data_IF_031393866668
#
_entry.id   IF_031393866668
#
_cell.length_a   1.000
_cell.length_b   1.000
_cell.length_c   1.000
_cell.angle_alpha   90.00
_cell.angle_beta   90.00
_cell.angle_gamma   90.00
#
_symmetry.space_group_name_H-M   'P 1'
#
loop_
_entity.id
_entity.type
_entity.pdbx_description
1 polymer ?
#
# COMPACT_ATOMS: atom_id res chain seq x y z
N UNK A 1 5.88 -32.69 8.10
CA UNK A 1 4.45 -32.94 7.05
C UNK A 1 3.59 -31.43 7.35
N UNK A 2 3.55 -31.16 8.53
CA UNK A 2 3.20 -30.08 8.59
C UNK A 2 3.57 -28.69 8.19
N UNK A 3 4.99 -28.37 7.95
CA UNK A 3 5.80 -27.22 7.96
C UNK A 3 5.86 -27.42 6.09
N UNK A 4 5.69 -28.93 5.72
CA UNK A 4 5.41 -28.69 4.01
C UNK A 4 4.38 -27.90 3.38
N UNK A 5 2.99 -28.28 4.21
CA UNK A 5 1.67 -27.98 3.75
C UNK A 5 1.50 -26.08 4.44
N UNK A 6 1.82 -25.85 5.56
CA UNK A 6 2.43 -24.41 5.53
C UNK A 6 3.06 -23.27 4.81
N UNK A 7 4.42 -24.25 4.66
CA UNK A 7 4.90 -23.30 3.54
C UNK A 7 4.26 -23.66 1.59
N UNK A 8 3.27 -24.46 1.68
CA UNK A 8 2.10 -24.35 0.39
C UNK A 8 1.62 -22.92 0.24
N UNK A 9 0.94 -23.33 1.36
CA UNK A 9 -0.46 -22.28 2.07
C UNK A 9 -0.09 -21.24 1.95
N UNK A 10 1.54 -20.67 2.68
CA UNK A 10 2.12 -19.03 2.77
C UNK A 10 2.67 -18.80 0.73
N UNK A 11 3.06 -19.59 0.14
CA UNK A 11 3.26 -19.42 -0.86
C UNK A 11 2.10 -19.08 -2.08
N UNK A 12 0.99 -19.80 -1.92
CA UNK A 12 -0.37 -19.86 -2.27
C UNK A 12 -0.82 -18.27 -1.95
N UNK A 13 -0.95 -17.60 -0.72
CA UNK A 13 -1.09 -16.65 -0.71
C UNK A 13 -0.69 -15.27 -0.98
N UNK A 14 0.70 -15.78 -1.31
CA UNK A 14 1.63 -14.24 -1.72
C UNK A 14 1.33 -14.64 -3.04
N UNK A 15 0.95 -15.44 -3.82
CA UNK A 15 0.85 -15.65 -5.47
C UNK A 15 -0.78 -14.50 -5.29
N UNK A 16 -1.64 -15.02 -4.58
CA UNK A 16 -3.13 -14.56 -4.64
C UNK A 16 -2.80 -12.39 -4.63
N UNK A 17 -1.75 -12.43 -3.47
CA UNK A 17 -1.25 -10.90 -3.28
C UNK A 17 -1.01 -10.13 -4.61
N UNK A 18 0.10 -10.93 -5.28
CA UNK A 18 0.45 -10.69 -6.63
C UNK A 18 -0.58 -10.55 -7.56
N UNK A 19 -1.24 -11.69 -8.16
CA UNK A 19 -2.42 -11.58 -8.94
C UNK A 19 -3.19 -10.51 -8.90
N UNK A 20 -3.44 -9.81 -7.59
CA UNK A 20 -4.79 -8.76 -6.97
C UNK A 20 -3.60 -7.81 -7.20
N UNK A 21 -2.44 -7.62 -7.15
CA UNK A 21 -1.71 -6.32 -7.46
C UNK A 21 -1.29 -6.22 -9.63
N UNK A 22 -1.30 -7.33 -9.60
CA UNK A 22 -1.24 -7.24 -11.49
C UNK A 22 -2.62 -6.49 -11.86
N UNK A 23 -3.69 -7.52 -11.33
CA UNK A 23 -5.15 -7.51 -12.08
C UNK A 23 -5.54 -5.75 -11.54
N UNK A 24 -4.80 -5.01 -10.40
CA UNK A 24 -5.22 -3.38 -10.04
C UNK A 24 -4.30 -2.63 -11.47
N UNK A 25 -2.87 -3.06 -11.51
CA UNK A 25 -2.35 -2.37 -12.58
C UNK A 25 -2.55 -2.45 -13.84
N UNK A 26 -3.55 -3.57 -14.71
CA UNK A 26 -3.96 -3.90 -15.44
C UNK A 26 -5.78 -2.90 -15.05
N UNK A 27 -6.35 -2.95 -14.48
CA UNK A 27 -7.85 -2.12 -14.38
C UNK A 27 -7.10 -0.53 -14.52
N UNK A 28 -5.95 -0.10 -13.93
CA UNK A 28 -5.89 1.09 -13.72
C UNK A 28 -5.04 1.58 -15.50
N UNK A 29 -4.32 0.87 -16.00
CA UNK A 29 -4.76 0.83 -17.17
C UNK A 29 -5.37 1.34 -18.23
N UNK A 30 -6.53 0.27 -18.35
CA UNK A 30 -7.90 0.40 -18.58
C UNK A 30 -8.35 1.90 -18.15
N UNK A 31 -8.66 2.13 -17.16
CA UNK A 31 -9.13 3.72 -16.95
C UNK A 31 -8.10 4.19 -17.35
N UNK A 32 -7.02 4.71 -17.11
CA UNK A 32 -6.41 5.57 -18.30
C UNK A 32 -6.88 5.75 -19.47
N UNK A 33 -7.13 4.80 -20.14
CA UNK A 33 -7.03 4.79 -21.68
C UNK A 33 -7.93 5.46 -21.92
N UNK A 34 -9.48 4.80 -21.20
CA UNK A 34 -10.77 5.22 -20.50
C UNK A 34 -10.78 6.21 -20.84
N UNK A 35 -10.39 6.79 -19.77
CA UNK A 35 -10.57 8.23 -18.82
C UNK A 35 -9.84 9.49 -19.77
N UNK A 36 -9.01 9.40 -21.11
CA UNK A 36 -8.02 9.91 -21.48
C UNK A 36 -8.98 10.76 -22.87
N UNK A 37 -10.03 9.94 -23.20
CA UNK A 37 -10.64 10.15 -24.11
C UNK A 37 -12.52 10.74 -23.73
N UNK A 38 -12.58 10.78 -21.87
CA UNK A 38 -13.83 11.46 -21.52
C UNK A 38 -13.86 12.20 -21.04
N UNK A 39 -12.31 12.41 -19.72
CA UNK A 39 -12.18 13.59 -18.57
C UNK A 39 -10.72 14.60 -19.05
N UNK A 40 -10.66 15.44 -18.39
CA UNK A 40 -9.21 16.23 -18.61
C UNK A 40 -8.33 15.61 -17.74
N UNK A 41 -7.18 15.98 -17.96
CA UNK A 41 -6.12 15.25 -17.33
C UNK A 41 -5.72 15.47 -15.79
N UNK A 42 -6.43 17.05 -15.20
CA UNK A 42 -6.86 17.03 -13.89
C UNK A 42 -8.25 16.87 -13.09
N UNK A 43 -9.02 15.65 -13.99
CA UNK A 43 -9.87 14.60 -12.97
C UNK A 43 -8.96 13.69 -13.66
N UNK A 44 -8.58 13.14 -14.11
CA UNK A 44 -7.36 11.81 -14.28
C UNK A 44 -5.87 11.61 -12.81
N UNK A 45 -5.45 12.80 -12.64
CA UNK A 45 -4.36 12.90 -11.87
C UNK A 45 -5.19 12.68 -10.64
N UNK A 46 -6.22 13.00 -10.16
CA UNK A 46 -7.41 12.73 -9.28
C UNK A 46 -7.82 11.54 -8.95
N UNK A 47 -8.15 10.71 -10.36
CA UNK A 47 -8.62 9.24 -10.17
C UNK A 47 -7.42 8.54 -9.42
N UNK A 48 -6.65 8.73 -9.84
CA UNK A 48 -5.36 8.31 -10.07
C UNK A 48 -5.17 8.00 -8.05
N UNK A 49 -4.87 9.45 -7.84
CA UNK A 49 -4.90 9.70 -6.33
C UNK A 49 -5.36 8.36 -5.72
N UNK A 50 -7.04 8.47 -5.68
CA UNK A 50 -8.01 8.10 -4.89
C UNK A 50 -7.75 6.49 -4.78
N UNK A 51 -7.47 5.98 -6.62
CA UNK A 51 -7.22 4.40 -6.74
C UNK A 51 -5.90 4.25 -5.88
N UNK A 52 -4.51 4.61 -6.13
CA UNK A 52 -3.38 4.42 -5.41
C UNK A 52 -3.87 4.35 -3.62
N UNK A 53 -4.34 5.26 -3.18
CA UNK A 53 -4.61 5.02 -1.93
C UNK A 53 -5.89 3.97 -1.26
N UNK A 54 -6.92 4.03 -2.12
CA UNK A 54 -7.91 2.93 -1.57
C UNK A 54 -6.67 1.40 -1.76
N UNK A 55 -5.84 0.85 -2.96
CA UNK A 55 -5.25 -0.45 -2.69
C UNK A 55 -4.17 -0.29 -1.69
N UNK A 56 -3.31 0.83 -1.70
CA UNK A 56 -2.18 0.63 -0.20
C UNK A 56 -3.41 0.44 0.95
N UNK A 57 -4.01 1.35 0.95
CA UNK A 57 -5.08 0.92 1.84
C UNK A 57 -5.57 -0.55 2.39
N UNK A 58 -6.04 -0.97 1.56
CA UNK A 58 -6.36 -2.69 0.93
C UNK A 58 -4.91 -3.37 1.13
N UNK A 59 -4.09 -3.50 0.89
CA UNK A 59 -2.62 -4.24 1.08
C UNK A 59 -2.09 -3.73 2.30
N UNK A 60 -2.34 -2.57 2.98
CA UNK A 60 -1.67 -2.77 4.37
C UNK A 60 -2.73 -3.18 5.10
N UNK A 61 -3.70 -3.22 4.93
CA UNK A 61 -4.80 -4.24 5.81
C UNK A 61 -4.73 -5.72 6.05
N UNK A 62 -4.27 -6.11 4.53
CA UNK A 62 -4.07 -7.29 3.98
C UNK A 62 -3.28 -7.85 4.72
N UNK A 63 -1.99 -7.50 4.60
CA UNK A 63 -0.88 -7.73 5.12
C UNK A 63 -0.98 -7.79 6.82
N UNK A 64 -1.82 -6.51 7.65
CA UNK A 64 -2.01 -6.61 9.16
C UNK A 64 -2.76 -7.86 9.66
N UNK A 65 -3.74 -8.32 8.36
CA UNK A 65 -4.64 -9.37 8.61
C UNK A 65 -4.02 -10.75 8.66
N UNK A 66 -3.22 -10.44 7.89
CA UNK A 66 -2.40 -12.22 7.42
C UNK A 66 -0.79 -12.30 8.49
N UNK A 67 -0.37 -11.32 8.95
CA UNK A 67 0.78 -10.95 10.13
C UNK A 67 2.08 -11.53 8.79
N UNK A 68 1.83 -11.11 7.39
CA UNK A 68 3.34 -11.47 6.07
C UNK A 68 3.76 -10.05 6.48
N UNK A 69 4.58 -9.68 7.74
CA UNK A 69 5.18 -8.18 7.78
C UNK A 69 6.66 -8.56 6.76
N UNK A 70 7.30 -10.08 6.57
CA UNK A 70 8.57 -10.20 6.06
C UNK A 70 8.19 -9.66 4.24
N UNK A 71 6.76 -9.54 3.34
CA UNK A 71 6.46 -8.87 2.87
C UNK A 71 6.91 -7.27 2.07
N UNK A 72 6.98 -6.45 3.17
CA UNK A 72 7.07 -5.18 2.97
C UNK A 72 8.40 -4.62 3.86
N UNK A 73 8.80 -5.33 4.40
CA UNK A 73 9.76 -5.00 5.75
C UNK A 73 11.01 -5.70 5.23
N UNK A 74 12.25 -5.18 5.51
CA UNK A 74 13.20 -5.90 5.28
C UNK A 74 13.60 -7.33 6.61
N UNK A 75 12.79 -7.53 7.46
CA UNK A 75 12.64 -8.74 8.06
C UNK A 75 12.52 -10.24 7.01
N UNK A 76 13.44 -10.94 7.56
CA UNK A 76 13.24 -12.46 6.56
C UNK A 76 12.27 -13.15 7.07
N UNK A 77 11.62 -14.46 6.02
CA UNK A 77 10.84 -15.20 6.94
C UNK A 77 11.05 -16.14 8.11
N UNK A 78 12.73 -15.99 8.38
CA UNK A 78 13.11 -16.80 9.52
C UNK A 78 12.45 -15.82 10.79
N UNK A 79 13.38 -14.87 10.44
CA UNK A 79 13.23 -13.83 11.75
C UNK A 79 11.71 -13.41 11.90
N UNK A 80 11.05 -13.24 10.98
CA UNK A 80 9.12 -13.30 11.25
C UNK A 80 8.86 -14.61 11.94
N UNK A 81 9.60 -15.72 11.66
CA UNK A 81 8.95 -17.00 12.63
C UNK A 81 9.47 -16.91 13.49
N UNK A 82 10.35 -16.09 14.21
CA UNK A 82 10.85 -16.29 15.47
C UNK A 82 10.38 -15.68 16.35
N UNK A 83 9.69 -14.20 15.82
CA UNK A 83 9.29 -13.19 16.66
C UNK A 83 7.75 -13.75 17.12
N UNK A 84 7.48 -13.28 18.43
CA UNK A 84 6.51 -13.91 19.22
C UNK A 84 5.00 -13.06 18.60
N UNK A 85 3.97 -13.83 18.22
CA UNK A 85 3.04 -13.37 17.75
C UNK A 85 2.10 -12.07 18.06
N UNK A 86 2.40 -11.33 19.63
CA UNK A 86 2.49 -10.10 19.83
C UNK A 86 3.03 -9.08 19.06
N UNK A 87 4.43 -9.25 19.22
CA UNK A 87 5.56 -8.19 18.53
C UNK A 87 5.23 -8.29 16.93
N UNK A 88 5.04 -9.85 16.11
CA UNK A 88 4.24 -9.69 14.84
C UNK A 88 3.27 -8.61 14.60
N UNK A 89 2.23 -8.94 15.35
CA UNK A 89 0.81 -7.93 15.76
C UNK A 89 1.29 -6.34 15.75
N UNK A 90 2.18 -6.23 16.78
CA UNK A 90 2.77 -4.62 16.84
C UNK A 90 2.84 -4.21 15.60
N UNK A 91 4.27 -4.97 14.98
CA UNK A 91 4.64 -4.22 13.73
C UNK A 91 3.72 -4.17 12.75
N UNK A 92 3.18 -5.29 12.51
CA UNK A 92 2.49 -5.09 11.50
C UNK A 92 1.19 -3.62 11.39
N UNK A 93 0.79 -3.74 13.13
CA UNK A 93 -0.07 -2.35 13.52
C UNK A 93 0.68 -1.22 12.65
N UNK A 94 1.84 -0.75 13.16
CA UNK A 94 2.45 0.20 12.67
C UNK A 94 2.70 0.59 11.31
N UNK A 95 2.90 -0.75 10.68
CA UNK A 95 3.12 -0.48 9.13
C UNK A 95 1.98 0.12 8.49
N UNK A 96 0.64 -0.95 9.15
CA UNK A 96 -0.14 -0.17 8.83
C UNK A 96 -0.86 1.39 8.70
N UNK A 97 -0.66 1.14 9.84
CA UNK A 97 -0.47 3.20 10.54
C UNK A 97 -0.06 3.48 9.48
N UNK A 98 1.77 3.35 9.54
CA UNK A 98 2.06 4.33 8.58
C UNK A 98 1.57 4.52 7.15
N UNK A 99 1.35 3.28 6.80
CA UNK A 99 0.56 4.04 5.17
C UNK A 99 -0.65 4.03 4.97
N UNK A 100 -1.70 3.48 5.93
CA UNK A 100 -2.54 4.00 5.71
C UNK A 100 -3.49 5.76 6.15
N UNK A 101 -2.15 6.09 7.34
CA UNK A 101 -2.76 7.11 7.32
C UNK A 101 -2.33 8.85 6.37
N UNK A 102 -1.18 8.59 5.90
CA UNK A 102 -0.86 9.41 5.04
C UNK A 102 -1.95 8.95 3.09
N UNK A 103 -2.17 7.70 3.07
CA UNK A 103 -2.90 7.47 2.27
C UNK A 103 -3.86 7.56 2.46
N UNK A 104 -5.09 7.78 3.77
CA UNK A 104 -6.16 8.69 3.67
C UNK A 104 -6.24 10.26 3.55
N UNK A 105 -4.75 10.84 3.78
CA UNK A 105 -5.06 11.96 3.21
C UNK A 105 -4.80 12.20 1.59
N UNK A 106 -4.35 11.51 1.03
CA UNK A 106 -4.35 11.48 0.00
C UNK A 106 -5.25 11.37 -0.75
N UNK A 107 -6.10 10.48 -0.17
CA UNK A 107 -7.81 10.10 -0.56
C UNK A 107 -8.28 11.43 -0.58
N UNK A 108 -8.72 12.18 0.92
CA UNK A 108 -9.47 13.25 0.94
C UNK A 108 -9.18 14.51 0.00
N UNK A 109 -7.79 14.47 0.02
CA UNK A 109 -6.95 15.61 -0.79
C UNK A 109 -7.72 15.40 -2.31
N UNK A 110 -7.50 14.38 -2.72
CA UNK A 110 -8.00 14.43 -4.36
C UNK A 110 -9.31 13.89 -4.60
N UNK A 111 -10.02 13.72 -3.28
CA UNK A 111 -11.67 13.74 -3.27
C UNK A 111 -11.99 15.29 -3.40
N UNK A 112 -11.17 16.48 -2.23
CA UNK A 112 -11.65 17.59 -1.97
C UNK A 112 -10.87 18.31 -3.92
N UNK A 113 -10.00 17.87 -4.50
CA UNK A 113 -9.13 18.39 -5.63
C UNK A 113 -10.20 18.15 -7.00
N UNK A 114 -11.08 17.01 -6.63
CA UNK A 114 -12.20 17.19 -8.18
C UNK A 114 -13.55 17.91 -7.63
N UNK A 115 -13.51 18.33 -5.92
CA UNK A 115 -14.51 19.49 -5.46
C UNK A 115 -14.11 21.14 -6.36
N UNK A 116 -12.99 21.17 -5.72
CA UNK A 116 -12.23 22.35 -5.80
C UNK A 116 -11.49 23.01 -7.37
N UNK A 117 -11.36 21.95 -8.42
CA UNK A 117 -10.53 22.08 -9.05
C UNK A 117 -9.40 22.77 -9.23
N UNK A 118 -9.01 21.81 -8.17
CA UNK A 118 -7.04 22.04 -7.58
C UNK A 118 -6.29 21.73 -9.02
N UNK A 119 -5.11 22.34 -9.62
CA UNK A 119 -4.32 21.53 -10.56
C UNK A 119 -3.62 20.54 -10.63
N UNK A 120 -3.65 19.70 -11.20
CA UNK A 120 -2.73 18.28 -11.37
C UNK A 120 -1.27 18.99 -11.08
N UNK A 121 -0.51 19.85 -11.03
CA UNK A 121 0.79 19.87 -10.64
C UNK A 121 0.66 19.77 -8.98
N UNK A 122 -0.12 20.72 -8.27
CA UNK A 122 -0.18 20.81 -7.00
C UNK A 122 0.05 19.17 -6.68
N UNK A 123 -1.19 18.50 -7.26
CA UNK A 123 -1.75 17.34 -6.86
C UNK A 123 -0.55 15.94 -6.93
N UNK A 124 -0.02 16.07 -7.90
CA UNK A 124 1.42 15.12 -8.31
C UNK A 124 2.26 15.57 -6.98
N UNK A 125 2.71 16.94 -6.74
CA UNK A 125 4.01 17.39 -5.72
C UNK A 125 3.37 16.87 -4.59
N UNK A 126 2.14 16.71 -3.94
CA UNK A 126 1.51 16.55 -2.85
C UNK A 126 1.49 14.44 -2.67
N UNK A 127 1.33 13.85 -3.66
CA UNK A 127 1.00 12.61 -3.93
C UNK A 127 3.01 12.13 -3.95
N UNK A 128 3.28 13.00 -4.59
CA UNK A 128 5.22 12.64 -4.49
C UNK A 128 6.22 12.82 -2.88
N UNK A 129 5.58 13.96 -2.08
CA UNK A 129 6.37 14.27 -1.07
C UNK A 129 5.84 13.26 -0.05
N UNK A 130 4.22 12.46 -0.69
CA UNK A 130 3.79 12.28 0.91
C UNK A 130 4.22 10.55 0.61
N UNK A 131 4.35 10.28 -0.97
CA UNK A 131 5.04 8.93 -0.77
C UNK A 131 6.62 8.58 -0.07
N UNK A 132 7.54 9.73 -0.55
CA UNK A 132 8.53 10.44 -0.05
C UNK A 132 8.91 10.10 1.57
N UNK A 133 7.67 10.74 2.03
CA UNK A 133 7.79 10.95 3.31
C UNK A 133 7.53 9.69 4.60
N UNK A 134 6.37 9.22 3.58
CA UNK A 134 6.02 7.59 3.63
C UNK A 134 7.12 6.89 4.23
N UNK A 135 7.84 6.74 3.21
CA UNK A 135 9.27 5.63 2.61
C UNK A 135 9.87 5.75 3.91
N UNK A 136 10.54 7.35 4.04
CA UNK A 136 11.27 7.75 5.39
C UNK A 136 10.49 6.90 6.57
N UNK A 137 9.25 7.16 6.95
CA UNK A 137 8.56 6.74 8.05
C UNK A 137 8.59 5.48 8.34
N UNK A 138 8.54 4.20 6.85
CA UNK A 138 8.34 3.12 6.79
C UNK A 138 9.61 2.34 8.00
N UNK A 139 11.23 3.06 6.97
CA UNK A 139 12.14 3.07 7.71
C UNK A 139 12.65 3.37 8.48
N UNK A 140 11.93 4.08 9.12
CA UNK A 140 12.57 4.70 10.94
C UNK A 140 11.44 4.09 11.30
N UNK A 141 10.41 3.73 11.33
CA UNK A 141 9.85 2.75 12.18
C UNK A 141 10.11 1.27 12.48
N UNK A 142 11.28 0.64 11.10
CA UNK A 142 11.61 -0.85 11.23
C UNK A 142 13.14 -0.72 11.87
N UNK A 143 13.60 0.37 12.15
CA UNK A 143 15.32 0.50 12.54
C UNK A 143 14.91 0.09 14.38
N UNK A 144 13.65 0.67 14.60
CA UNK A 144 13.46 0.16 16.33
C UNK A 144 13.62 -1.07 16.53
N UNK A 145 12.77 -2.01 15.48
CA UNK A 145 12.98 -3.12 16.13
C UNK A 145 13.78 -4.23 15.46
N UNK A 146 14.79 -3.47 14.78
CA UNK A 146 16.24 -4.38 14.25
C UNK A 146 17.71 -4.25 15.05
N UNK A 147 17.37 -4.02 16.15
CA UNK A 147 17.99 -3.92 17.73
C UNK A 147 17.89 -4.98 18.57
#
# INVERSE_FOLDING_TARGET
MSDIIESYNELSKIKTIGVAILLNIILSIVEIILLIHVFSFDVIVKLLGIQMSIVSIVLASKIRKNKHIYIITSFTYEEAKEMTPENRNKIALKIYKTIAVPMTFIFIYSMMGIVFRTSSILDISIIICTLFVMGVFVDISLSKFKK
#
